data_IF_358148655845
#
_entry.id   IF_358148655845
#
_cell.length_a   1.000
_cell.length_b   1.000
_cell.length_c   1.000
_cell.angle_alpha   90.00
_cell.angle_beta   90.00
_cell.angle_gamma   90.00
#
_symmetry.space_group_name_H-M   'P 1'
#
loop_
_entity.id
_entity.type
_entity.pdbx_description
1 polymer ?
#
# COMPACT_ATOMS: atom_id res chain seq x y z
N UNK A 1 -23.92 -36.23 52.96
CA UNK A 1 -22.86 -37.12 53.19
C UNK A 1 -22.54 -38.54 52.41
N UNK A 2 -22.60 -38.85 51.23
CA UNK A 2 -22.94 -39.59 50.29
C UNK A 2 -22.79 -39.61 49.15
N UNK A 3 -21.49 -39.18 48.40
CA UNK A 3 -21.23 -39.44 47.12
C UNK A 3 -19.67 -38.69 46.66
N UNK A 4 -18.80 -39.72 47.34
CA UNK A 4 -17.21 -39.48 47.02
C UNK A 4 -16.89 -40.37 47.13
N UNK A 5 -16.90 -41.62 45.95
CA UNK A 5 -16.51 -43.17 46.38
C UNK A 5 -16.75 -43.83 45.03
N UNK A 6 -16.61 -43.25 43.72
CA UNK A 6 -16.94 -44.18 42.62
C UNK A 6 -16.14 -43.87 41.45
N UNK A 7 -15.59 -42.98 41.16
CA UNK A 7 -14.10 -42.81 39.69
C UNK A 7 -13.34 -43.37 39.98
N UNK A 8 -12.33 -43.99 41.21
CA UNK A 8 -11.14 -44.48 41.26
C UNK A 8 -10.73 -46.14 41.19
N UNK A 9 -11.77 -46.55 40.33
CA UNK A 9 -11.25 -47.84 40.09
C UNK A 9 -11.03 -48.42 38.23
N UNK A 10 -11.53 -47.42 37.26
CA UNK A 10 -11.47 -47.96 36.00
C UNK A 10 -10.03 -47.65 35.24
N UNK A 11 -9.44 -46.87 35.97
CA UNK A 11 -7.58 -46.41 35.35
C UNK A 11 -6.72 -47.26 35.62
N UNK A 12 -6.83 -48.53 36.28
CA UNK A 12 -5.80 -49.27 36.85
C UNK A 12 -5.22 -50.62 35.79
N UNK A 13 -6.85 -50.27 35.21
CA UNK A 13 -6.45 -51.41 33.86
C UNK A 13 -6.17 -51.26 32.55
N UNK A 14 -6.06 -50.11 32.29
CA UNK A 14 -5.28 -49.95 30.87
C UNK A 14 -3.82 -50.41 30.54
N UNK A 15 -3.47 -49.22 31.87
CA UNK A 15 -1.87 -49.51 31.93
C UNK A 15 -1.09 -50.39 31.94
N UNK A 16 -1.20 -52.00 32.68
CA UNK A 16 -1.24 -53.10 32.77
C UNK A 16 -0.95 -53.95 31.44
N UNK A 17 -2.11 -53.89 30.77
CA UNK A 17 -2.24 -54.32 28.72
C UNK A 17 -1.12 -54.06 27.93
N UNK A 18 -0.28 -52.63 28.02
CA UNK A 18 0.01 -52.38 27.00
C UNK A 18 1.60 -52.72 27.71
N UNK A 19 2.02 -52.51 28.71
CA UNK A 19 3.42 -52.75 29.22
C UNK A 19 3.23 -54.17 29.32
N UNK A 20 2.65 -55.23 29.34
CA UNK A 20 2.89 -56.35 28.99
C UNK A 20 3.38 -56.72 27.47
N UNK A 21 2.49 -55.91 26.52
CA UNK A 21 2.84 -56.30 24.88
C UNK A 21 4.38 -55.90 25.21
N UNK A 22 4.21 -54.73 25.31
CA UNK A 22 6.01 -54.19 25.18
C UNK A 22 6.68 -54.90 25.65
N UNK A 23 6.92 -55.68 26.72
CA UNK A 23 7.56 -56.83 27.15
C UNK A 23 7.85 -57.55 27.06
N UNK A 24 6.89 -58.42 26.30
CA UNK A 24 6.69 -59.38 25.29
C UNK A 24 7.50 -59.42 24.50
N UNK A 25 7.16 -57.69 23.33
CA UNK A 25 8.24 -57.73 21.77
C UNK A 25 9.39 -57.46 22.67
N UNK A 26 10.02 -56.76 23.55
CA UNK A 26 10.67 -56.76 23.85
C UNK A 26 11.88 -57.98 24.24
N UNK A 27 11.31 -58.73 24.69
CA UNK A 27 11.58 -60.71 24.92
C UNK A 27 11.91 -61.40 23.71
N UNK A 28 10.72 -61.01 22.84
CA UNK A 28 11.03 -61.92 21.32
C UNK A 28 12.13 -61.13 20.88
N UNK A 29 12.32 -59.56 20.61
CA UNK A 29 13.58 -59.27 20.20
C UNK A 29 14.99 -59.90 20.90
N UNK A 30 15.06 -59.84 21.87
CA UNK A 30 16.13 -60.25 22.86
C UNK A 30 16.19 -62.23 22.63
N UNK A 31 15.24 -62.76 22.11
CA UNK A 31 15.41 -63.96 21.73
C UNK A 31 15.78 -64.34 20.20
N UNK A 32 15.71 -63.22 19.59
CA UNK A 32 15.81 -63.19 18.37
C UNK A 32 17.35 -62.93 17.89
N UNK A 33 17.44 -61.74 18.71
CA UNK A 33 19.22 -61.65 18.71
C UNK A 33 19.98 -62.53 19.41
N UNK A 34 19.94 -63.31 20.17
CA UNK A 34 20.28 -64.26 20.88
C UNK A 34 20.13 -65.16 19.39
N UNK A 35 19.26 -65.84 19.41
CA UNK A 35 19.67 -66.91 18.18
C UNK A 35 20.57 -66.22 17.28
N UNK A 36 20.35 -65.23 16.89
CA UNK A 36 21.35 -64.86 15.81
C UNK A 36 23.05 -64.95 16.31
N UNK A 37 22.99 -64.49 17.19
CA UNK A 37 24.33 -64.57 17.75
C UNK A 37 24.87 -66.29 18.44
N UNK A 38 23.88 -67.30 18.65
CA UNK A 38 23.94 -68.60 18.87
C UNK A 38 24.46 -69.47 17.23
N UNK A 39 23.90 -68.91 15.92
CA UNK A 39 23.82 -69.22 15.18
C UNK A 39 24.66 -69.07 13.87
N UNK A 40 26.23 -69.79 14.57
CA UNK A 40 27.60 -69.75 14.01
C UNK A 40 27.63 -70.71 13.15
N UNK A 41 26.56 -71.59 12.29
CA UNK A 41 26.65 -72.48 11.37
C UNK A 41 25.28 -72.42 10.28
N UNK A 42 26.34 -71.24 8.99
CA UNK A 42 25.24 -71.24 8.25
C UNK A 42 24.91 -71.90 6.62
N UNK A 43 24.18 -72.92 7.08
CA UNK A 43 23.49 -74.21 6.27
C UNK A 43 21.78 -74.10 6.46
N UNK A 44 21.69 -73.64 7.73
CA UNK A 44 19.86 -73.52 7.81
C UNK A 44 19.11 -72.58 7.44
N UNK A 45 19.92 -71.39 7.49
CA UNK A 45 19.36 -69.51 7.50
C UNK A 45 19.83 -69.48 5.40
N UNK A 46 20.27 -70.15 5.07
CA UNK A 46 20.37 -69.81 3.23
C UNK A 46 19.23 -70.57 2.78
N UNK A 47 18.41 -71.47 3.41
CA UNK A 47 17.02 -72.13 2.99
C UNK A 47 16.22 -70.99 3.23
N UNK A 48 16.04 -70.69 4.61
CA UNK A 48 14.81 -69.60 5.06
C UNK A 48 15.06 -68.39 4.47
N UNK A 49 15.99 -68.02 4.01
CA UNK A 49 16.58 -66.56 3.55
C UNK A 49 15.56 -66.85 2.22
N UNK A 50 16.16 -67.31 1.37
CA UNK A 50 15.73 -67.82 0.22
C UNK A 50 14.10 -68.10 0.18
N UNK A 51 13.54 -69.00 0.95
CA UNK A 51 11.60 -69.29 1.13
C UNK A 51 11.17 -68.19 1.74
N UNK A 52 12.06 -66.59 2.28
CA UNK A 52 11.12 -65.52 2.90
C UNK A 52 11.44 -65.03 1.64
N UNK A 53 12.23 -64.26 1.23
CA UNK A 53 12.06 -63.81 -0.04
C UNK A 53 11.29 -64.30 -1.40
N UNK A 54 11.25 -65.41 -1.78
CA UNK A 54 10.25 -65.71 -2.48
C UNK A 54 8.75 -65.54 -2.29
N UNK A 55 8.46 -65.86 -0.81
CA UNK A 55 7.50 -65.95 -0.12
C UNK A 55 6.81 -64.13 0.24
N UNK A 56 7.70 -63.14 0.31
CA UNK A 56 7.48 -61.96 0.66
C UNK A 56 7.83 -61.11 -0.80
N UNK A 57 7.90 -61.49 -1.45
CA UNK A 57 7.98 -60.76 -3.26
C UNK A 57 6.42 -60.03 -3.90
N UNK A 58 5.31 -61.57 -3.43
CA UNK A 58 4.28 -60.84 -3.77
C UNK A 58 3.39 -59.99 -2.85
N UNK A 59 3.75 -59.76 -1.62
CA UNK A 59 3.21 -59.05 -0.70
C UNK A 59 3.84 -57.85 -0.78
N UNK A 60 4.76 -57.82 -0.80
CA UNK A 60 5.50 -56.02 -1.24
C UNK A 60 5.06 -55.45 -2.53
N UNK A 61 4.73 -56.46 -3.88
CA UNK A 61 4.61 -55.42 -4.66
C UNK A 61 2.97 -55.15 -4.70
N UNK A 62 2.22 -55.80 -3.62
CA UNK A 62 1.08 -55.46 -3.67
C UNK A 62 0.88 -54.00 -2.41
N UNK A 63 1.98 -54.05 -1.85
CA UNK A 63 1.95 -53.05 -0.71
C UNK A 63 2.84 -51.69 -1.58
N UNK A 64 3.56 -52.03 -2.85
CA UNK A 64 4.12 -51.11 -3.62
C UNK A 64 2.99 -50.75 -4.42
N UNK A 65 1.97 -50.98 -4.98
CA UNK A 65 0.86 -50.63 -6.00
C UNK A 65 -0.12 -49.43 -5.54
N UNK A 66 -0.44 -48.99 -4.40
CA UNK A 66 -1.41 -48.65 -4.13
C UNK A 66 -1.21 -46.87 -3.75
N UNK A 67 0.35 -46.66 -3.78
CA UNK A 67 1.09 -45.41 -3.14
C UNK A 67 1.01 -44.15 -4.05
N UNK A 68 0.89 -44.32 -5.43
CA UNK A 68 0.48 -43.25 -6.15
C UNK A 68 -0.69 -42.89 -6.78
N UNK A 69 -1.81 -43.67 -6.48
CA UNK A 69 -3.12 -43.26 -6.36
C UNK A 69 -3.80 -42.61 -5.27
N UNK A 70 -3.02 -42.67 -4.32
CA UNK A 70 -3.25 -41.78 -3.08
C UNK A 70 -3.39 -40.45 -3.33
N UNK A 71 -1.69 -40.34 -3.34
CA UNK A 71 -0.80 -39.10 -4.14
C UNK A 71 -1.88 -38.40 -4.88
N UNK A 72 -2.30 -38.58 -5.88
CA UNK A 72 -3.60 -37.91 -6.83
C UNK A 72 -4.73 -37.79 -6.55
N UNK A 73 -4.93 -38.36 -5.88
CA UNK A 73 -6.33 -38.21 -5.12
C UNK A 73 -6.45 -36.77 -4.25
N UNK A 74 -5.05 -36.76 -3.31
CA UNK A 74 -4.47 -35.93 -2.03
C UNK A 74 -4.49 -34.65 -2.68
N UNK A 75 -3.68 -34.71 -4.03
CA UNK A 75 -3.57 -33.49 -5.23
C UNK A 75 -4.85 -33.24 -5.36
N UNK A 76 -6.19 -33.81 -6.27
CA UNK A 76 -7.03 -33.17 -6.96
C UNK A 76 -8.17 -33.10 -5.10
N UNK A 77 -8.22 -32.93 -4.39
CA UNK A 77 -8.48 -32.64 -2.99
C UNK A 77 -8.13 -31.24 -2.58
N UNK A 78 -6.61 -30.68 -2.60
CA UNK A 78 -5.59 -30.01 -2.22
C UNK A 78 -6.49 -28.89 -3.27
N UNK A 79 -6.31 -29.35 -4.18
CA UNK A 79 -6.61 -28.31 -5.94
C UNK A 79 -8.21 -27.91 -5.34
N UNK A 80 -8.85 -28.41 -5.36
CA UNK A 80 -10.25 -28.41 -5.30
C UNK A 80 -10.69 -27.37 -4.03
N UNK A 81 -9.67 -27.57 -2.69
CA UNK A 81 -10.13 -26.25 -1.15
C UNK A 81 -9.79 -24.87 -1.96
N UNK A 82 -8.21 -25.50 -2.60
CA UNK A 82 -7.73 -23.90 -3.25
C UNK A 82 -8.42 -22.86 -3.98
N UNK A 83 -8.97 -23.84 -5.57
CA UNK A 83 -10.23 -22.92 -5.85
C UNK A 83 -11.30 -22.60 -5.55
N UNK A 84 -11.52 -23.55 -4.57
CA UNK A 84 -13.39 -22.73 -3.01
C UNK A 84 -12.77 -21.22 -2.44
N UNK A 85 -11.25 -21.52 -1.99
CA UNK A 85 -10.55 -20.45 -1.42
C UNK A 85 -10.32 -19.42 -1.94
N UNK A 86 -9.69 -19.81 -3.58
CA UNK A 86 -9.92 -18.28 -4.33
C UNK A 86 -11.31 -17.76 -5.20
N UNK A 87 -11.94 -18.76 -5.18
CA UNK A 87 -13.28 -18.56 -5.63
C UNK A 87 -14.43 -17.30 -4.82
N UNK A 88 -13.84 -17.67 -3.27
CA UNK A 88 -14.21 -17.17 -2.09
C UNK A 88 -13.93 -15.56 -1.95
N UNK A 89 -12.22 -15.98 -2.32
CA UNK A 89 -11.70 -14.58 -1.93
C UNK A 89 -11.90 -13.45 -3.39
N UNK A 90 -12.16 -14.03 -4.73
CA UNK A 90 -12.52 -13.06 -5.94
C UNK A 90 -13.83 -13.03 -5.55
N UNK A 91 -14.91 -13.38 -4.99
CA UNK A 91 -16.22 -12.83 -4.68
C UNK A 91 -15.85 -11.80 -3.58
N UNK A 92 -15.38 -11.70 -2.49
CA UNK A 92 -15.14 -10.99 -1.58
C UNK A 92 -14.54 -9.55 -1.81
N UNK A 93 -13.98 -10.13 -2.85
CA UNK A 93 -13.21 -8.61 -3.56
C UNK A 93 -13.62 -7.86 -4.63
N UNK A 94 -14.45 -8.79 -5.50
CA UNK A 94 -15.90 -8.61 -6.19
C UNK A 94 -16.87 -7.42 -5.64
N UNK A 95 -17.31 -7.93 -4.61
CA UNK A 95 -18.08 -6.96 -3.78
C UNK A 95 -17.32 -5.87 -3.23
N UNK A 96 -16.27 -5.62 -2.69
CA UNK A 96 -15.51 -4.44 -2.43
C UNK A 96 -15.64 -3.69 -3.42
N UNK A 97 -15.19 -3.99 -4.40
CA UNK A 97 -14.96 -3.53 -5.67
C UNK A 97 -16.38 -2.57 -6.40
N UNK A 98 -17.77 -3.50 -6.18
CA UNK A 98 -19.00 -2.55 -6.46
C UNK A 98 -18.86 -1.95 -5.46
N UNK A 99 -18.89 -2.20 -4.48
CA UNK A 99 -18.95 -0.67 -3.27
C UNK A 99 -18.53 0.81 -3.66
N UNK A 100 -16.79 0.07 -3.82
CA UNK A 100 -16.14 1.47 -4.21
C UNK A 100 -16.81 2.21 -5.44
N UNK A 101 -17.25 1.08 -6.59
CA UNK A 101 -18.03 1.66 -7.81
C UNK A 101 -18.88 2.37 -7.33
N UNK A 102 -20.15 1.86 -6.73
CA UNK A 102 -21.24 2.29 -6.36
C UNK A 102 -21.25 4.00 -5.57
N UNK A 103 -19.94 3.80 -4.39
CA UNK A 103 -19.36 5.09 -4.04
C UNK A 103 -19.28 6.09 -4.71
N UNK A 104 -18.11 5.78 -6.01
CA UNK A 104 -17.68 6.69 -6.42
C UNK A 104 -18.85 7.57 -7.53
N UNK A 105 -19.68 6.46 -8.10
CA UNK A 105 -20.52 6.79 -8.55
C UNK A 105 -21.59 7.89 -7.83
N UNK A 106 -21.92 7.82 -6.45
CA UNK A 106 -22.86 9.09 -6.10
C UNK A 106 -21.95 9.91 -5.58
N UNK A 107 -20.42 9.99 -5.25
CA UNK A 107 -19.75 11.46 -5.44
C UNK A 107 -19.88 11.98 -6.73
N UNK A 108 -19.71 11.48 -7.56
CA UNK A 108 -19.26 11.86 -8.87
C UNK A 108 -21.19 12.63 -9.08
N UNK A 109 -22.22 11.88 -8.55
CA UNK A 109 -23.48 12.81 -8.72
C UNK A 109 -23.37 13.72 -7.99
N UNK A 110 -23.74 13.64 -6.57
CA UNK A 110 -22.73 14.64 -5.82
C UNK A 110 -22.59 16.11 -6.77
N UNK A 111 -21.03 15.68 -7.02
CA UNK A 111 -19.91 16.86 -7.42
C UNK A 111 -21.11 17.32 -9.21
N UNK A 112 -21.78 16.94 -9.71
CA UNK A 112 -22.50 17.30 -10.78
C UNK A 112 -23.50 17.84 -10.29
N UNK A 113 -24.24 17.48 -9.54
CA UNK A 113 -25.43 18.01 -8.40
C UNK A 113 -25.22 20.22 -8.17
N UNK A 114 -23.79 19.80 -7.93
CA UNK A 114 -22.76 20.93 -6.84
C UNK A 114 -22.43 21.88 -8.08
N UNK A 115 -22.08 21.29 -8.75
CA UNK A 115 -21.53 21.86 -10.37
C UNK A 115 -22.38 22.54 -11.34
N UNK A 116 -23.90 22.58 -11.13
CA UNK A 116 -24.84 22.64 -11.48
C UNK A 116 -25.23 23.71 -10.87
N UNK A 117 -25.49 23.89 -9.85
CA UNK A 117 -26.31 24.41 -8.75
C UNK A 117 -25.21 25.68 -8.50
N UNK A 118 -24.04 25.62 -8.91
CA UNK A 118 -22.94 26.80 -8.77
C UNK A 118 -22.80 27.77 -10.02
N UNK A 119 -23.44 27.23 -11.49
CA UNK A 119 -23.25 27.91 -12.56
C UNK A 119 -21.60 27.57 -12.74
N UNK A 120 -20.68 26.42 -12.36
CA UNK A 120 -19.52 26.70 -12.50
C UNK A 120 -18.98 26.29 -13.81
N UNK A 121 -18.68 27.35 -14.63
CA UNK A 121 -18.14 27.77 -15.75
C UNK A 121 -16.68 26.58 -15.68
N UNK A 122 -16.56 25.11 -15.42
CA UNK A 122 -15.19 24.90 -14.98
C UNK A 122 -14.45 25.51 -16.15
N UNK A 123 -13.10 26.38 -15.93
CA UNK A 123 -12.28 27.00 -16.82
C UNK A 123 -11.47 25.75 -17.65
N UNK A 124 -11.83 26.48 -18.99
CA UNK A 124 -11.50 25.49 -20.29
C UNK A 124 -10.26 24.64 -19.83
N UNK A 125 -10.01 23.03 -19.77
CA UNK A 125 -8.53 22.63 -18.89
C UNK A 125 -7.86 22.72 -19.88
N UNK A 126 -6.94 23.43 -19.16
CA UNK A 126 -5.59 23.90 -19.47
C UNK A 126 -4.96 22.74 -20.12
N UNK A 127 -4.59 22.83 -21.64
CA UNK A 127 -4.28 21.86 -22.12
C UNK A 127 -2.59 22.07 -21.41
N UNK A 128 -1.75 20.97 -20.45
CA UNK A 128 -0.66 21.32 -20.15
C UNK A 128 0.49 21.66 -20.95
N UNK A 129 1.59 22.44 -21.12
CA UNK A 129 2.58 22.69 -21.90
C UNK A 129 3.65 22.78 -21.29
N UNK A 130 4.49 21.63 -21.63
CA UNK A 130 5.84 21.00 -21.26
C UNK A 130 6.72 22.34 -21.59
N UNK A 131 7.23 22.69 -20.79
CA UNK A 131 8.42 23.62 -20.93
C UNK A 131 9.75 23.46 -19.92
N UNK A 132 10.99 23.80 -20.73
CA UNK A 132 12.02 23.47 -20.04
C UNK A 132 12.29 25.10 -19.53
N UNK A 133 13.36 24.74 -17.79
CA UNK A 133 13.87 25.66 -17.59
C UNK A 133 15.01 26.40 -18.40
N UNK A 134 15.25 27.21 -18.59
CA UNK A 134 16.39 27.76 -19.08
C UNK A 134 17.26 29.11 -18.30
N UNK A 135 16.44 29.53 -17.36
CA UNK A 135 17.46 30.39 -16.92
C UNK A 135 17.26 30.68 -15.23
N UNK A 136 17.81 30.96 -14.35
CA UNK A 136 17.09 31.65 -12.71
C UNK A 136 17.40 32.85 -12.22
N UNK A 137 16.80 33.82 -11.86
CA UNK A 137 17.12 34.63 -11.30
C UNK A 137 17.05 34.25 -9.58
N UNK A 138 17.93 34.10 -8.73
CA UNK A 138 18.23 34.16 -7.21
C UNK A 138 18.91 34.99 -6.56
N UNK A 139 18.21 36.16 -6.78
CA UNK A 139 18.82 37.39 -5.76
C UNK A 139 17.99 37.38 -4.86
N UNK A 140 18.63 38.66 -3.64
CA UNK A 140 18.24 37.96 -2.11
C UNK A 140 16.57 38.45 -2.07
N UNK A 141 15.96 39.17 -3.08
CA UNK A 141 14.34 39.66 -3.08
C UNK A 141 14.05 38.97 -4.43
N UNK A 142 14.44 38.48 -5.21
CA UNK A 142 13.81 38.03 -6.97
C UNK A 142 13.96 36.51 -6.84
N UNK A 143 13.01 35.50 -6.86
CA UNK A 143 13.04 34.38 -7.12
C UNK A 143 12.21 33.70 -8.40
N UNK A 144 12.82 33.69 -9.50
CA UNK A 144 12.13 33.39 -10.54
C UNK A 144 12.87 32.96 -12.08
N UNK A 145 12.18 32.14 -12.29
CA UNK A 145 12.75 31.16 -13.55
C UNK A 145 12.29 31.55 -14.81
N UNK A 146 13.04 31.40 -15.94
CA UNK A 146 12.94 31.90 -17.25
C UNK A 146 12.55 30.56 -18.00
N UNK A 147 11.19 29.64 -18.57
CA UNK A 147 11.06 28.89 -19.77
C UNK A 147 11.26 29.34 -21.06
N UNK A 148 11.41 28.19 -22.15
CA UNK A 148 11.65 27.69 -23.07
C UNK A 148 10.15 27.93 -23.87
N UNK A 149 9.00 28.58 -22.89
CA UNK A 149 7.63 28.18 -24.14
C UNK A 149 6.99 29.78 -23.22
N UNK A 150 6.27 30.42 -24.62
CA UNK A 150 5.47 31.75 -24.34
C UNK A 150 4.72 31.71 -25.37
N UNK A 151 4.31 32.77 -25.23
CA UNK A 151 2.96 33.32 -26.37
C UNK A 151 2.48 32.29 -27.42
N UNK A 152 3.40 31.66 -28.44
CA UNK A 152 2.87 31.13 -29.55
C UNK A 152 3.10 30.03 -29.03
N UNK A 153 3.24 29.35 -27.87
CA UNK A 153 3.30 28.03 -27.62
C UNK A 153 1.81 28.29 -26.31
N UNK A 154 0.96 29.03 -26.13
CA UNK A 154 -0.49 29.52 -25.92
C UNK A 154 -0.32 29.84 -24.43
N UNK A 155 1.25 30.14 -23.68
CA UNK A 155 1.42 30.59 -22.74
C UNK A 155 0.77 31.62 -21.82
N UNK A 156 0.05 31.86 -20.63
CA UNK A 156 -0.70 32.83 -20.73
C UNK A 156 -0.15 33.64 -19.02
N UNK A 157 -0.73 35.22 -18.99
CA UNK A 157 0.06 35.40 -17.68
C UNK A 157 -1.03 35.01 -17.04
N UNK A 158 -0.48 34.67 -15.19
CA UNK A 158 -1.40 33.80 -14.87
C UNK A 158 -1.43 32.73 -14.63
N UNK A 159 -1.01 31.42 -15.41
CA UNK A 159 -0.65 30.57 -15.37
C UNK A 159 -0.14 29.88 -14.38
N UNK A 160 -0.52 28.85 -13.81
CA UNK A 160 0.43 28.02 -13.04
C UNK A 160 1.61 27.59 -13.57
N UNK A 161 2.53 27.32 -12.73
CA UNK A 161 4.02 26.16 -13.32
C UNK A 161 4.04 25.71 -12.54
N UNK A 162 3.62 24.35 -12.86
CA UNK A 162 3.54 23.03 -12.28
C UNK A 162 5.16 21.96 -12.66
N UNK A 163 5.79 21.04 -11.44
CA UNK A 163 6.60 20.21 -11.54
C UNK A 163 5.90 19.15 -11.06
N UNK A 164 7.02 17.87 -10.88
CA UNK A 164 5.67 16.94 -10.66
C UNK A 164 5.84 16.50 -9.21
N UNK A 165 6.14 17.46 -8.58
CA UNK A 165 5.82 17.52 -6.74
C UNK A 165 4.83 18.26 -6.88
N UNK A 166 4.31 19.14 -7.38
CA UNK A 166 3.20 20.38 -7.24
C UNK A 166 3.17 22.02 -7.58
N UNK A 167 3.19 22.97 -7.32
CA UNK A 167 3.12 23.88 -8.03
C UNK A 167 4.09 24.74 -7.63
N UNK A 168 5.23 25.21 -8.26
CA UNK A 168 6.09 26.04 -8.85
C UNK A 168 6.17 27.28 -8.76
N UNK A 169 5.32 27.90 -9.24
CA UNK A 169 4.95 29.01 -9.07
C UNK A 169 4.10 29.71 -10.25
N UNK A 170 4.18 31.02 -10.51
CA UNK A 170 2.94 31.68 -11.18
C UNK A 170 3.69 32.69 -12.85
N UNK A 171 3.47 32.38 -13.72
CA UNK A 171 3.58 33.31 -14.92
C UNK A 171 3.26 34.55 -14.70
N UNK A 172 4.21 35.45 -14.85
CA UNK A 172 4.85 36.87 -14.64
C UNK A 172 4.30 37.92 -15.96
N UNK A 173 5.02 37.10 -16.59
CA UNK A 173 5.64 37.80 -18.02
C UNK A 173 5.66 36.88 -19.07
N UNK A 174 5.25 37.18 -20.10
CA UNK A 174 5.30 36.22 -21.37
C UNK A 174 5.97 36.93 -22.68
N UNK A 175 6.79 36.27 -23.01
CA UNK A 175 7.61 36.65 -24.27
C UNK A 175 6.88 35.85 -25.22
N UNK A 176 7.40 36.13 -26.69
CA UNK A 176 6.99 35.14 -27.77
C UNK A 176 7.29 34.09 -27.70
N UNK A 177 8.84 33.78 -27.48
CA UNK A 177 9.08 32.06 -27.14
C UNK A 177 9.75 32.00 -25.68
N UNK A 178 9.22 32.90 -24.42
CA UNK A 178 9.81 32.60 -23.70
C UNK A 178 8.75 33.22 -22.35
N UNK A 179 8.65 32.87 -21.21
CA UNK A 179 8.07 33.08 -19.98
C UNK A 179 8.43 32.83 -19.11
N UNK A 180 8.52 34.40 -17.75
CA UNK A 180 9.08 33.81 -16.31
C UNK A 180 7.82 33.52 -15.58
N UNK A 181 8.36 32.58 -14.67
CA UNK A 181 7.75 32.32 -12.99
C UNK A 181 8.05 32.86 -12.36
N UNK A 182 7.08 33.46 -11.53
CA UNK A 182 7.39 34.26 -10.39
C UNK A 182 7.46 32.86 -9.33
N UNK A 183 8.21 32.35 -8.26
CA UNK A 183 8.45 31.53 -7.65
C UNK A 183 7.58 31.71 -6.42
N UNK A 184 6.99 30.49 -5.80
CA UNK A 184 6.20 30.48 -4.67
C UNK A 184 7.05 31.17 -3.29
N UNK A 185 8.24 30.94 -2.95
CA UNK A 185 8.95 31.84 -2.20
C UNK A 185 9.54 33.14 -2.49
N UNK A 186 8.95 33.92 -3.62
CA UNK A 186 9.44 35.12 -3.71
C UNK A 186 8.72 35.92 -3.18
N UNK A 187 9.13 37.38 -2.56
CA UNK A 187 8.21 38.10 -1.62
C UNK A 187 7.58 38.92 -2.07
N UNK A 188 6.97 38.55 -3.72
CA UNK A 188 5.91 39.70 -3.93
C UNK A 188 4.53 38.46 -4.58
N UNK A 189 5.20 37.17 -4.12
CA UNK A 189 4.26 36.09 -4.54
C UNK A 189 3.41 36.07 -3.76
N UNK A 190 1.99 36.22 -3.74
CA UNK A 190 1.25 35.92 -3.20
C UNK A 190 -0.28 34.98 -3.78
N UNK A 191 -0.29 33.68 -3.33
CA UNK A 191 -1.10 32.32 -3.82
C UNK A 191 -1.97 32.38 -3.05
N UNK A 192 -3.21 32.49 -3.62
CA UNK A 192 -4.75 31.96 -2.30
C UNK A 192 -4.53 30.35 -2.22
N UNK A 193 -4.58 29.88 -1.08
CA UNK A 193 -4.60 28.69 -0.82
C UNK A 193 -5.23 28.23 0.31
N UNK A 194 -5.81 27.23 0.40
CA UNK A 194 -7.08 26.18 1.46
C UNK A 194 -6.20 24.77 2.06
N UNK A 195 -6.48 25.16 3.10
CA UNK A 195 -5.65 24.17 4.22
C UNK A 195 -6.71 22.96 4.17
N UNK A 196 -6.07 21.99 3.90
CA UNK A 196 -6.82 21.03 3.55
C UNK A 196 -7.36 20.12 4.86
N UNK A 197 -8.34 19.95 5.02
CA UNK A 197 -8.90 19.39 6.31
C UNK A 197 -9.06 20.10 7.98
N UNK A 198 -8.95 21.18 7.02
CA UNK A 198 -9.22 22.68 8.42
C UNK A 198 -10.11 23.59 7.94
N UNK A 199 -10.82 23.47 6.62
CA UNK A 199 -11.43 24.60 6.05
C UNK A 199 -11.13 25.73 5.96
N UNK A 200 -9.43 26.03 6.12
CA UNK A 200 -8.93 27.49 6.30
C UNK A 200 -8.81 28.13 4.87
N UNK A 201 -8.94 28.67 4.74
CA UNK A 201 -8.40 29.60 3.36
C UNK A 201 -7.48 30.75 3.97
N UNK A 202 -6.49 30.73 3.17
CA UNK A 202 -5.45 32.00 3.46
C UNK A 202 -4.74 32.69 2.01
N UNK A 203 -3.47 33.30 2.24
CA UNK A 203 -2.79 33.90 0.79
C UNK A 203 -1.17 33.62 1.62
N UNK A 204 -0.80 32.04 0.81
CA UNK A 204 0.39 31.85 0.69
C UNK A 204 1.35 33.34 -0.08
N UNK A 205 1.94 34.10 1.34
CA UNK A 205 3.04 34.92 1.06
C UNK A 205 4.26 34.27 1.02
N UNK A 206 5.52 34.24 -0.14
CA UNK A 206 7.23 34.17 -0.12
C UNK A 206 7.39 35.25 0.95
N UNK A 207 8.72 34.61 1.18
CA UNK A 207 9.32 35.37 2.64
C UNK A 207 10.74 35.38 1.90
N UNK A 208 11.09 34.84 0.57
CA UNK A 208 13.19 35.13 -0.02
C UNK A 208 13.51 33.83 1.04
N UNK A 209 12.79 32.73 1.81
CA UNK A 209 13.36 31.78 2.32
C UNK A 209 12.81 30.44 1.38
N UNK A 210 13.42 29.26 2.24
CA UNK A 210 12.88 28.43 1.57
C UNK A 210 11.27 28.31 2.35
N UNK A 211 10.99 28.59 3.19
CA UNK A 211 9.52 28.61 4.37
C UNK A 211 8.51 29.50 3.63
N UNK A 212 8.09 29.87 2.82
CA UNK A 212 7.01 30.87 2.74
C UNK A 212 5.50 30.51 3.83
N UNK A 213 4.74 31.48 4.03
CA UNK A 213 4.03 31.74 5.64
C UNK A 213 2.34 31.90 4.81
N UNK A 214 1.16 31.62 5.06
CA UNK A 214 -0.01 31.71 5.32
C UNK A 214 -0.15 32.52 6.23
N UNK A 215 -0.92 33.86 5.73
CA UNK A 215 -1.21 35.06 6.97
C UNK A 215 -3.03 34.19 6.81
N UNK A 216 -3.33 33.72 8.20
CA UNK A 216 -4.56 33.10 8.16
C UNK A 216 -5.35 34.45 7.84
N UNK A 217 -6.69 34.58 7.21
CA UNK A 217 -7.31 35.53 6.38
C UNK A 217 -8.81 35.30 7.39
N UNK A 218 -9.36 33.94 7.51
CA UNK A 218 -10.67 33.64 8.40
C UNK A 218 -9.67 31.88 9.17
N UNK A 219 -10.34 31.94 10.10
CA UNK A 219 -10.40 31.11 10.84
C UNK A 219 -12.20 30.54 11.35
N UNK A 220 -12.28 30.00 10.65
CA UNK A 220 -13.91 29.47 10.59
C UNK A 220 -14.06 29.07 12.12
N UNK A 221 -14.41 29.58 13.40
CA UNK A 221 -14.83 28.97 14.08
C UNK A 221 -14.17 27.49 14.52
N UNK A 222 -12.85 27.82 14.86
CA UNK A 222 -11.82 26.48 16.38
C UNK A 222 -11.52 25.39 15.52
N UNK A 223 -11.45 25.63 14.09
CA UNK A 223 -10.54 24.68 12.99
C UNK A 223 -9.30 25.23 13.85
N UNK A 224 -8.38 24.10 14.16
CA UNK A 224 -6.72 24.18 14.28
C UNK A 224 -6.25 23.79 13.18
N UNK A 225 -5.61 24.03 12.41
CA UNK A 225 -4.20 24.44 11.40
C UNK A 225 -3.23 23.40 12.33
N UNK A 226 -2.82 22.46 11.95
CA UNK A 226 -1.95 20.89 12.25
C UNK A 226 -0.54 21.09 11.67
N UNK A 227 0.69 21.08 11.75
CA UNK A 227 1.56 20.48 11.00
C UNK A 227 1.32 19.22 10.09
N UNK A 228 1.60 18.64 9.40
CA UNK A 228 1.82 18.02 8.62
C UNK A 228 0.17 17.96 7.64
N UNK A 229 -0.31 18.75 7.46
CA UNK A 229 -1.67 19.02 6.74
C UNK A 229 -1.46 19.57 5.45
N UNK A 230 -1.96 19.14 4.35
CA UNK A 230 -1.73 19.54 2.74
C UNK A 230 -2.21 20.93 2.18
N UNK A 231 -1.57 21.75 1.96
CA UNK A 231 -1.78 23.33 1.64
C UNK A 231 -2.03 22.90 0.15
N UNK A 232 -3.08 23.00 -0.58
CA UNK A 232 -3.43 23.57 -1.90
C UNK A 232 -4.04 24.80 -2.69
N UNK A 233 -3.86 24.72 -3.89
CA UNK A 233 -4.48 26.23 -4.01
C UNK A 233 -6.08 26.06 -3.98
N UNK A 234 -6.59 27.48 -3.74
CA UNK A 234 -7.96 27.16 -3.89
C UNK A 234 -8.97 27.52 -4.35
N UNK A 235 -8.19 28.33 -5.99
CA UNK A 235 -8.52 28.47 -6.76
C UNK A 235 -9.43 30.19 -6.74
N UNK A 236 -9.31 31.04 -5.83
CA UNK A 236 -9.87 32.34 -5.56
C UNK A 236 -9.23 32.77 -6.64
N UNK A 237 -10.24 34.02 -7.20
CA UNK A 237 -9.81 34.95 -8.21
C UNK A 237 -9.84 34.31 -9.98
N UNK A 238 -10.55 33.16 -9.31
CA UNK A 238 -10.63 32.52 -10.85
C UNK A 238 -9.27 32.35 -11.98
N UNK A 239 -7.76 32.44 -11.62
CA UNK A 239 -6.52 32.82 -11.95
C UNK A 239 -5.92 31.45 -12.43
N UNK A 240 -6.09 30.67 -11.28
CA UNK A 240 -5.29 29.19 -10.72
C UNK A 240 -6.41 28.16 -10.39
N UNK A 241 -6.13 27.31 -11.04
CA UNK A 241 -7.11 26.51 -10.34
C UNK A 241 -7.08 25.78 -9.60
N UNK A 242 -8.26 25.29 -8.63
CA UNK A 242 -8.20 24.56 -7.35
C UNK A 242 -7.74 23.52 -6.99
N UNK A 243 -6.64 23.29 -5.83
CA UNK A 243 -6.30 21.13 -6.05
C UNK A 243 -4.68 21.47 -6.11
N UNK A 244 -4.04 22.64 -6.57
CA UNK A 244 -2.66 22.66 -7.02
C UNK A 244 -1.88 22.05 -5.72
N UNK A 245 -1.11 21.22 -5.73
CA UNK A 245 -0.57 20.94 -4.51
C UNK A 245 0.59 21.88 -4.47
N UNK A 246 0.64 22.74 -3.47
CA UNK A 246 1.36 23.66 -2.83
C UNK A 246 2.54 23.37 -2.00
N UNK A 247 2.43 22.64 -1.02
CA UNK A 247 3.21 21.70 0.14
C UNK A 247 2.66 21.58 1.24
N UNK A 248 3.46 21.24 2.54
CA UNK A 248 2.57 21.00 4.07
C UNK A 248 2.99 21.98 4.84
N UNK A 249 2.46 22.15 5.85
CA UNK A 249 2.09 22.86 7.36
C UNK A 249 3.29 22.15 7.72
N UNK A 250 4.64 22.87 8.22
CA UNK A 250 5.32 22.92 8.80
C UNK A 250 5.30 23.58 10.28
N UNK A 251 4.75 24.51 10.32
CA UNK A 251 4.84 25.37 11.63
C UNK A 251 3.34 26.12 11.78
N UNK A 252 3.18 26.61 13.20
CA UNK A 252 1.82 27.11 13.18
C UNK A 252 1.78 28.26 14.45
N UNK A 253 1.75 29.03 13.94
CA UNK A 253 2.10 30.18 15.22
C UNK A 253 0.53 31.01 15.41
N UNK A 254 0.44 31.71 16.46
CA UNK A 254 -1.29 32.78 16.40
C UNK A 254 -1.50 32.91 15.37
N UNK A 255 -0.44 33.63 14.74
CA UNK A 255 -1.20 34.64 13.04
C UNK A 255 -0.35 34.32 12.17
N UNK A 256 0.26 32.90 12.11
CA UNK A 256 0.27 32.81 10.72
C UNK A 256 0.93 31.20 10.34
N UNK A 257 1.00 30.13 9.73
CA UNK A 257 1.81 29.04 9.81
C UNK A 257 2.44 29.19 8.42
N UNK A 258 3.64 28.82 8.42
CA UNK A 258 4.69 28.05 8.24
C UNK A 258 4.34 26.88 7.14
N UNK A 259 4.70 27.01 5.71
CA UNK A 259 4.81 25.86 4.48
C UNK A 259 6.08 25.58 4.19
N UNK A 260 6.35 24.33 4.24
CA UNK A 260 7.25 23.07 3.20
C UNK A 260 6.51 23.39 1.99
N UNK A 261 7.24 23.56 1.24
CA UNK A 261 6.87 24.04 -0.43
C UNK A 261 7.38 21.89 -0.50
N UNK A 262 5.76 21.81 -1.91
CA UNK A 262 6.41 20.45 -2.18
C UNK A 262 7.41 20.21 -3.56
N UNK A 263 7.48 21.79 -4.14
CA UNK A 263 8.57 21.55 -5.14
C UNK A 263 9.69 21.74 -4.73
N UNK A 264 11.06 21.44 -5.43
CA UNK A 264 12.42 21.30 -5.51
C UNK A 264 12.74 22.21 -6.29
N UNK A 265 12.78 23.76 -5.98
CA UNK A 265 13.34 25.00 -7.64
C UNK A 265 14.78 23.84 -7.66
N UNK A 266 15.54 23.32 -7.17
CA UNK A 266 16.61 22.62 -7.66
C UNK A 266 16.94 22.09 -8.33
N UNK A 267 15.83 21.21 -8.73
CA UNK A 267 15.75 20.10 -9.44
C UNK A 267 14.77 20.14 -10.31
N UNK A 268 13.89 21.42 -10.36
CA UNK A 268 12.70 21.72 -11.43
C UNK A 268 13.63 21.81 -12.25
N UNK A 269 13.96 21.06 -13.11
CA UNK A 269 14.20 21.14 -14.96
C UNK A 269 13.23 21.52 -16.17
N UNK A 270 12.05 21.12 -15.37
CA UNK A 270 10.97 21.00 -16.66
C UNK A 270 9.60 20.89 -15.78
N UNK A 271 8.70 22.34 -16.19
CA UNK A 271 7.41 22.25 -16.12
C UNK A 271 6.16 22.54 -16.64
#
# INVERSE_FOLDING_TARGET
>A
MELLGRETRERFGLRSRSQVGILLFSLVSVMLLLSSLYSAEASVFKKAREAAIETASPILEFLSGPIGWIEDRLGAFSDYFRVLEQNKALREENEALRQWEEEARSLRAVIAALEELEAYEAPPQAKPINAFVIGEANDAFVHSMIVNAGAKDGVIRGYAAVDERGMVGRIVDVSPNAARILLLNDVQSRIPVFVEGSYVEGILAGRSTARPSIAITKLANGDLIQPGQRVVTSGAGGILPRGLQVGVIAEVNEKEATVALAADYARSRMV
#
